data_IF_949698437714
#
_entry.id   IF_949698437714
#
_cell.length_a   1.000
_cell.length_b   1.000
_cell.length_c   1.000
_cell.angle_alpha   90.00
_cell.angle_beta   90.00
_cell.angle_gamma   90.00
#
_symmetry.space_group_name_H-M   'P 1'
#
loop_
_entity.id
_entity.type
_entity.pdbx_description
1 polymer ?
#
# COMPACT_ATOMS: atom_id res chain seq x y z
N UNK A 1 -1.52 44.05 5.75
CA UNK A 1 -2.25 44.60 5.22
C UNK A 1 -3.62 45.56 6.41
N UNK A 2 -4.43 44.57 6.98
CA UNK A 2 -5.31 44.85 7.80
C UNK A 2 -4.51 45.86 8.69
N UNK A 3 -3.62 45.42 9.81
CA UNK A 3 -3.05 46.53 10.58
C UNK A 3 -2.65 47.77 9.99
N UNK A 4 -2.36 47.96 8.65
CA UNK A 4 -2.23 49.36 8.05
C UNK A 4 -3.72 50.09 8.23
N UNK A 5 -4.51 49.48 7.92
CA UNK A 5 -6.18 50.00 8.23
C UNK A 5 -6.72 50.51 9.08
N UNK A 6 -6.48 49.64 10.12
CA UNK A 6 -6.88 49.75 11.83
C UNK A 6 -5.63 51.26 12.35
N UNK A 7 -4.81 51.21 11.45
CA UNK A 7 -4.26 52.66 12.24
C UNK A 7 -4.60 53.60 11.29
N UNK A 8 -5.03 53.84 9.83
CA UNK A 8 -5.58 54.44 9.20
C UNK A 8 -6.97 55.02 9.84
N UNK A 9 -8.00 54.00 10.68
CA UNK A 9 -9.38 54.65 11.00
C UNK A 9 -8.70 55.12 12.66
N UNK A 10 -7.71 54.90 13.30
CA UNK A 10 -7.29 55.86 14.62
C UNK A 10 -6.43 57.23 13.89
N UNK A 11 -5.99 57.20 13.04
CA UNK A 11 -5.31 58.27 12.43
C UNK A 11 -7.01 59.49 12.18
N UNK A 12 -7.98 58.64 11.60
CA UNK A 12 -9.30 59.74 10.74
C UNK A 12 -9.77 60.21 12.50
N UNK A 13 -10.18 59.43 13.22
CA UNK A 13 -10.67 59.92 14.43
C UNK A 13 -9.78 60.47 14.93
N UNK A 14 -8.30 60.87 15.01
CA UNK A 14 -7.29 61.85 15.43
C UNK A 14 -7.65 63.29 14.78
N UNK A 15 -7.73 62.97 13.53
CA UNK A 15 -8.05 64.28 12.52
C UNK A 15 -9.26 65.17 12.61
N UNK A 16 -10.49 64.03 13.37
CA UNK A 16 -11.61 64.93 13.63
C UNK A 16 -11.43 65.65 15.16
N UNK A 17 -11.06 64.93 16.18
CA UNK A 17 -10.94 65.50 17.21
C UNK A 17 -9.69 67.07 17.16
N UNK A 18 -8.82 66.81 16.51
CA UNK A 18 -8.21 67.73 16.04
C UNK A 18 -8.54 69.01 15.44
N UNK A 19 -9.42 68.86 14.29
CA UNK A 19 -9.96 69.77 13.98
C UNK A 19 -11.88 70.50 14.58
N UNK A 20 -12.19 69.67 15.77
CA UNK A 20 -12.58 69.98 16.93
C UNK A 20 -12.26 70.84 17.51
N UNK A 21 -11.27 70.55 17.79
CA UNK A 21 -10.75 71.29 19.13
C UNK A 21 -10.10 72.33 18.45
N UNK A 22 -9.58 72.84 16.93
CA UNK A 22 -9.22 74.02 16.77
C UNK A 22 -10.50 74.73 16.24
N UNK A 23 -11.34 74.17 15.79
CA UNK A 23 -12.54 75.31 15.38
C UNK A 23 -12.82 75.92 17.50
N UNK A 24 -13.08 75.24 17.86
CA UNK A 24 -12.95 75.53 19.37
C UNK A 24 -12.48 76.37 20.17
N UNK A 25 -11.32 76.30 19.87
CA UNK A 25 -10.18 77.23 20.35
C UNK A 25 -10.33 78.41 19.48
N UNK A 26 -10.78 78.68 17.72
CA UNK A 26 -10.45 79.76 17.20
C UNK A 26 -12.04 80.25 17.56
N UNK A 27 -13.36 79.85 18.20
CA UNK A 27 -13.85 80.32 18.57
C UNK A 27 -14.32 81.32 19.81
N UNK A 28 -13.33 80.55 20.37
CA UNK A 28 -12.97 81.23 22.34
C UNK A 28 -11.91 82.67 21.81
N UNK A 29 -11.05 82.37 21.60
CA UNK A 29 -9.61 83.53 21.26
C UNK A 29 -9.55 84.17 20.08
N UNK A 30 -10.44 83.91 19.44
CA UNK A 30 -10.79 84.89 17.86
C UNK A 30 -8.82 84.60 16.85
N UNK A 31 -8.34 83.20 17.85
CA UNK A 31 -7.50 83.36 17.09
C UNK A 31 -6.56 82.14 16.65
N UNK A 32 -6.10 81.59 15.46
CA UNK A 32 -5.40 79.88 15.20
C UNK A 32 -5.09 79.20 16.23
N UNK A 33 -5.70 78.11 16.38
CA UNK A 33 -5.48 76.96 17.32
C UNK A 33 -4.15 76.26 16.90
N UNK A 34 -3.36 76.43 15.65
CA UNK A 34 -2.35 76.15 15.50
C UNK A 34 -1.01 76.66 15.70
N UNK A 35 -1.23 77.95 14.89
CA UNK A 35 0.05 78.81 14.86
C UNK A 35 0.01 80.15 15.50
N UNK A 36 -1.52 80.13 16.49
CA UNK A 36 -1.57 81.20 17.31
C UNK A 36 -1.88 82.70 17.18
N UNK A 37 -1.59 82.85 15.27
CA UNK A 37 -2.11 84.18 14.90
C UNK A 37 -3.61 84.70 15.29
N UNK A 38 -3.93 85.73 15.56
CA UNK A 38 -4.85 86.31 15.55
C UNK A 38 -5.82 86.57 13.88
N UNK A 39 -7.14 86.26 14.12
CA UNK A 39 -7.89 86.70 12.73
C UNK A 39 -8.38 88.19 12.70
N UNK A 40 -7.79 88.61 11.47
CA UNK A 40 -7.77 90.41 11.24
C UNK A 40 -9.56 90.79 11.08
N UNK A 41 -10.09 89.69 10.46
CA UNK A 41 -11.60 90.14 10.54
C UNK A 41 -12.64 89.03 10.68
N UNK A 42 -13.49 88.84 10.92
CA UNK A 42 -14.63 88.50 11.01
C UNK A 42 -15.05 87.08 9.85
N UNK A 43 -14.71 87.47 8.86
CA UNK A 43 -14.79 87.33 7.71
C UNK A 43 -13.64 85.81 7.29
N UNK A 44 -12.06 85.98 7.90
CA UNK A 44 -11.34 85.33 8.17
C UNK A 44 -11.47 84.42 9.00
N UNK A 45 -12.26 84.18 10.02
CA UNK A 45 -12.57 83.32 11.34
C UNK A 45 -13.52 82.57 10.69
N UNK A 46 -14.91 83.17 9.88
CA UNK A 46 -16.05 82.15 9.17
C UNK A 46 -15.00 81.68 8.02
N UNK A 47 -14.21 81.71 7.14
CA UNK A 47 -13.49 80.83 6.11
C UNK A 47 -12.50 79.91 6.73
N UNK A 48 -12.41 80.46 8.03
CA UNK A 48 -11.38 78.91 8.67
C UNK A 48 -12.66 78.06 9.26
N UNK A 49 -13.94 78.25 10.42
CA UNK A 49 -14.59 77.12 10.45
C UNK A 49 -15.13 76.87 9.43
N UNK A 50 -15.60 77.19 8.36
CA UNK A 50 -16.36 76.86 7.08
C UNK A 50 -14.81 75.58 6.56
N UNK A 51 -14.08 75.72 7.08
CA UNK A 51 -13.13 74.80 6.69
C UNK A 51 -12.74 73.45 6.99
N UNK A 52 -12.63 73.80 8.63
CA UNK A 52 -12.90 72.91 10.05
C UNK A 52 -14.14 72.33 9.59
N UNK A 53 -15.75 72.69 9.77
CA UNK A 53 -16.50 72.16 9.36
C UNK A 53 -16.57 70.84 7.91
N UNK A 54 -15.89 71.63 6.76
CA UNK A 54 -15.88 70.77 5.77
C UNK A 54 -14.96 69.53 5.88
N UNK A 55 -14.56 69.79 6.62
CA UNK A 55 -13.59 68.49 7.11
C UNK A 55 -13.83 67.34 7.86
N UNK A 56 -14.71 68.10 8.70
CA UNK A 56 -15.09 67.14 9.81
C UNK A 56 -16.68 66.38 8.91
N UNK A 57 -17.02 67.51 7.95
CA UNK A 57 -18.36 66.20 7.21
C UNK A 57 -17.53 65.18 6.22
N UNK A 58 -16.16 65.64 5.71
CA UNK A 58 -16.16 64.81 5.14
C UNK A 58 -15.31 63.33 5.56
N UNK A 59 -15.00 63.58 6.39
CA UNK A 59 -14.10 62.52 7.65
C UNK A 59 -15.43 61.13 8.04
N UNK A 60 -16.63 60.99 8.21
CA UNK A 60 -17.10 60.50 7.94
C UNK A 60 -17.94 58.94 7.36
N UNK A 61 -17.78 59.61 6.33
CA UNK A 61 -17.68 59.21 4.45
C UNK A 61 -16.76 57.97 4.44
N UNK A 62 -15.19 59.01 4.55
CA UNK A 62 -13.97 58.00 4.47
C UNK A 62 -14.04 57.02 5.32
N UNK A 63 -14.23 56.73 6.64
CA UNK A 63 -14.04 56.33 7.45
C UNK A 63 -14.98 55.01 7.57
N UNK A 64 -16.99 55.21 7.19
CA UNK A 64 -17.36 54.07 6.86
C UNK A 64 -16.66 53.34 5.72
N UNK A 65 -16.25 53.90 4.56
CA UNK A 65 -16.06 53.38 3.53
C UNK A 65 -14.41 52.38 4.04
N UNK A 66 -13.80 52.52 4.89
CA UNK A 66 -12.55 51.59 5.05
C UNK A 66 -12.97 51.05 6.20
N UNK A 67 -14.13 51.17 7.43
CA UNK A 67 -14.66 50.13 8.07
C UNK A 67 -15.37 48.97 7.38
N UNK A 68 -16.18 49.47 6.05
CA UNK A 68 -16.82 48.20 5.04
C UNK A 68 -15.64 47.33 4.61
N UNK A 69 -14.67 47.93 3.84
CA UNK A 69 -13.20 47.02 3.26
C UNK A 69 -12.51 46.63 4.54
N UNK A 70 -12.66 47.46 5.75
CA UNK A 70 -11.66 46.53 6.95
C UNK A 70 -12.78 45.20 7.08
N UNK A 71 -14.27 45.06 7.00
CA UNK A 71 -14.72 43.91 7.42
C UNK A 71 -14.51 42.87 5.96
N UNK A 72 -14.65 43.54 5.14
CA UNK A 72 -14.58 42.87 3.63
C UNK A 72 -13.14 42.07 3.81
N UNK A 73 -11.81 42.71 4.45
CA UNK A 73 -10.64 41.64 4.25
C UNK A 73 -10.74 40.74 5.83
N UNK A 74 -11.48 41.54 6.77
CA UNK A 74 -11.32 40.40 7.47
C UNK A 74 -11.95 38.84 7.53
N UNK A 75 -13.31 39.21 6.72
CA UNK A 75 -13.91 37.94 6.27
C UNK A 75 -12.85 37.09 5.43
N UNK A 76 -12.38 37.96 4.17
CA UNK A 76 -11.39 36.85 3.25
C UNK A 76 -10.35 36.17 3.89
N UNK A 77 -10.11 37.14 4.95
CA UNK A 77 -8.72 36.40 6.41
C UNK A 77 -9.50 34.83 6.70
N UNK A 78 -10.74 35.22 7.15
CA UNK A 78 -11.36 33.99 8.09
C UNK A 78 -11.77 33.43 7.04
N UNK A 79 -11.73 32.97 5.60
CA UNK A 79 -12.25 32.42 4.66
C UNK A 79 -10.30 31.67 4.14
N UNK A 80 -9.87 32.40 4.04
CA UNK A 80 -8.44 31.67 3.81
C UNK A 80 -7.53 30.83 4.52
N UNK A 81 -7.64 31.58 5.95
CA UNK A 81 -7.09 30.59 7.31
C UNK A 81 -7.04 29.21 7.07
N UNK A 82 -8.43 29.19 7.33
CA UNK A 82 -8.45 27.16 6.91
C UNK A 82 -8.16 26.13 6.06
N UNK A 83 -7.66 27.32 4.78
CA UNK A 83 -7.24 26.95 4.08
C UNK A 83 -5.85 26.30 4.22
N UNK A 84 -5.03 27.05 4.96
CA UNK A 84 -3.56 27.14 5.12
C UNK A 84 -3.19 25.82 5.81
N UNK A 85 -4.15 25.00 6.68
CA UNK A 85 -4.19 24.30 7.25
C UNK A 85 -4.34 23.04 6.35
N UNK A 86 -5.22 23.07 5.47
CA UNK A 86 -5.48 21.93 4.78
C UNK A 86 -4.48 21.75 3.60
N UNK A 87 -3.82 23.05 2.97
CA UNK A 87 -2.50 22.86 2.26
C UNK A 87 -1.56 22.12 3.04
N UNK A 88 -1.20 22.37 4.35
CA UNK A 88 -0.18 21.99 4.60
C UNK A 88 -0.47 19.89 5.08
N UNK A 89 -1.86 19.86 5.06
CA UNK A 89 -2.16 18.68 5.01
C UNK A 89 -2.05 17.65 3.80
N UNK A 90 -2.09 18.35 2.84
CA UNK A 90 -2.08 18.07 1.08
C UNK A 90 -0.73 18.09 0.97
N UNK A 91 0.25 18.81 1.47
CA UNK A 91 1.61 18.80 0.86
C UNK A 91 2.50 17.31 1.57
N UNK A 92 1.90 17.18 2.85
CA UNK A 92 2.16 15.68 3.92
C UNK A 92 1.86 14.48 2.82
N UNK A 93 0.85 14.71 2.60
CA UNK A 93 -0.03 13.50 1.99
C UNK A 93 0.56 13.70 0.37
N UNK A 94 0.93 14.62 -0.22
CA UNK A 94 1.71 14.52 -1.23
C UNK A 94 2.93 13.86 -1.33
N UNK A 95 3.78 14.94 -1.09
CA UNK A 95 4.79 14.27 -0.70
C UNK A 95 5.38 13.68 0.08
N UNK A 96 5.29 13.29 1.43
CA UNK A 96 5.75 12.11 1.82
C UNK A 96 4.66 10.59 1.97
N UNK A 97 3.33 10.89 2.23
CA UNK A 97 2.40 9.64 2.67
C UNK A 97 2.50 8.49 1.46
N UNK A 98 2.28 9.53 0.06
CA UNK A 98 2.04 8.91 -1.02
C UNK A 98 2.93 8.03 -1.54
N UNK A 99 4.54 8.94 -1.86
CA UNK A 99 5.61 8.28 -1.51
C UNK A 99 6.14 7.20 -1.40
N UNK A 100 5.62 7.04 0.21
CA UNK A 100 5.95 6.07 1.03
C UNK A 100 4.70 4.85 0.30
N UNK A 101 3.64 5.36 0.39
CA UNK A 101 2.71 3.98 0.11
C UNK A 101 3.15 3.69 -1.79
N UNK A 102 3.46 4.41 -2.08
CA UNK A 102 3.90 4.06 -3.82
C UNK A 102 5.35 2.98 -3.66
N UNK A 103 6.16 3.24 -2.91
CA UNK A 103 7.34 2.59 -2.69
C UNK A 103 6.95 0.89 -1.85
N UNK A 104 6.24 1.00 -0.90
CA UNK A 104 5.41 -0.47 -0.07
C UNK A 104 4.73 -1.22 -0.97
N UNK A 105 3.60 -0.20 -2.06
CA UNK A 105 2.86 -1.38 -2.62
C UNK A 105 4.15 -2.10 -3.63
N UNK A 106 4.97 -1.15 -4.62
CA UNK A 106 6.01 -1.62 -5.31
C UNK A 106 7.13 -2.90 -4.71
N UNK A 107 7.14 -3.09 -3.63
CA UNK A 107 7.96 -3.67 -2.86
C UNK A 107 7.14 -4.91 -2.30
N UNK A 108 5.71 -5.16 -2.10
CA UNK A 108 4.83 -5.94 -1.80
C UNK A 108 4.31 -6.51 -3.20
N UNK A 109 4.21 -6.14 -4.67
CA UNK A 109 4.29 -6.57 -5.92
C UNK A 109 5.45 -7.56 -6.15
N UNK A 110 6.79 -6.74 -5.72
CA UNK A 110 7.92 -7.50 -5.66
C UNK A 110 8.16 -8.91 -5.12
N UNK A 111 7.49 -8.81 -3.96
CA UNK A 111 7.09 -10.22 -3.03
C UNK A 111 6.58 -11.17 -3.59
N UNK A 112 5.33 -10.29 -3.95
CA UNK A 112 4.37 -11.49 -4.44
C UNK A 112 4.63 -11.92 -6.10
N UNK A 113 5.55 -11.89 -6.69
CA UNK A 113 5.88 -11.80 -7.81
C UNK A 113 7.30 -13.50 -7.41
N UNK A 114 7.80 -12.98 -6.82
CA UNK A 114 9.16 -13.76 -6.17
C UNK A 114 8.34 -15.44 -5.52
N UNK A 115 7.16 -14.64 -4.75
CA UNK A 115 6.23 -16.10 -3.73
C UNK A 115 5.87 -16.66 -5.39
N UNK A 116 4.87 -15.96 -6.01
CA UNK A 116 4.86 -16.79 -7.05
C UNK A 116 5.53 -17.61 -7.87
N UNK A 117 6.10 -17.28 -8.51
CA UNK A 117 7.69 -18.05 -9.07
C UNK A 117 8.08 -19.07 -8.43
N UNK A 118 8.47 -19.13 -7.14
CA UNK A 118 8.85 -20.15 -6.07
C UNK A 118 6.99 -20.90 -6.25
N UNK A 119 6.10 -20.65 -6.15
CA UNK A 119 5.06 -21.62 -6.08
C UNK A 119 4.99 -22.23 -7.15
N UNK A 120 5.25 -22.08 -8.69
CA UNK A 120 4.77 -22.35 -9.78
C UNK A 120 6.05 -23.79 -9.84
N UNK A 121 7.54 -23.17 -9.12
CA UNK A 121 8.71 -23.93 -9.75
C UNK A 121 8.44 -25.43 -8.28
N UNK A 122 8.05 -25.12 -7.42
CA UNK A 122 7.42 -26.03 -6.26
C UNK A 122 6.28 -26.89 -6.91
N UNK A 123 5.22 -26.54 -7.52
CA UNK A 123 4.48 -27.40 -8.29
C UNK A 123 4.78 -27.97 -9.75
N UNK A 124 5.62 -27.23 -10.15
CA UNK A 124 6.81 -27.89 -11.63
C UNK A 124 7.58 -29.37 -10.92
N UNK A 125 7.90 -28.90 -9.59
CA UNK A 125 8.85 -29.93 -9.36
C UNK A 125 7.79 -31.40 -8.46
N UNK A 126 7.06 -30.84 -8.28
CA UNK A 126 5.65 -32.20 -7.65
C UNK A 126 5.10 -32.83 -8.63
N UNK A 127 4.81 -32.22 -10.03
CA UNK A 127 4.61 -32.79 -10.96
C UNK A 127 5.49 -34.19 -11.42
N UNK A 128 6.59 -33.68 -11.39
CA UNK A 128 7.73 -34.50 -12.03
C UNK A 128 8.18 -35.77 -10.82
N UNK A 129 7.95 -35.31 -9.73
CA UNK A 129 8.21 -36.41 -8.68
C UNK A 129 6.84 -37.70 -8.59
N UNK A 130 5.59 -36.93 -9.09
CA UNK A 130 4.59 -37.82 -9.18
C UNK A 130 4.37 -38.34 -10.51
N UNK A 131 5.31 -38.02 -11.74
CA UNK A 131 5.15 -38.48 -12.70
C UNK A 131 6.39 -39.96 -12.68
N UNK A 132 7.82 -39.41 -12.18
CA UNK A 132 8.63 -41.01 -11.49
C UNK A 132 8.40 -41.22 -10.46
N UNK A 133 7.08 -41.35 -9.77
CA UNK A 133 6.74 -41.89 -8.97
C UNK A 133 5.72 -42.88 -9.51
N UNK A 134 5.41 -42.57 -10.39
CA UNK A 134 4.58 -43.46 -11.16
C UNK A 134 5.28 -44.78 -12.38
N UNK A 135 6.00 -44.52 -12.93
CA UNK A 135 7.48 -44.70 -13.45
C UNK A 135 7.64 -45.92 -12.61
N UNK A 136 7.86 -45.53 -11.19
CA UNK A 136 8.55 -46.97 -10.40
C UNK A 136 7.35 -47.29 -10.20
N UNK A 137 5.93 -47.26 -9.97
CA UNK A 137 5.14 -48.69 -9.96
C UNK A 137 4.85 -49.20 -11.05
N UNK A 138 5.22 -48.87 -12.18
CA UNK A 138 5.18 -49.40 -13.53
C UNK A 138 6.41 -50.67 -13.35
N UNK A 139 7.14 -50.29 -12.86
CA UNK A 139 8.44 -51.09 -12.68
C UNK A 139 8.10 -52.02 -11.45
N UNK A 140 7.29 -51.94 -10.79
CA UNK A 140 6.89 -52.74 -9.63
C UNK A 140 6.16 -54.78 -10.19
N UNK A 141 5.52 -54.31 -11.08
CA UNK A 141 4.83 -55.61 -11.65
C UNK A 141 6.03 -56.30 -12.44
N UNK A 142 6.79 -56.11 -13.41
CA UNK A 142 7.88 -57.45 -13.47
C UNK A 142 8.71 -57.83 -12.69
N UNK A 143 8.69 -57.12 -11.09
CA UNK A 143 9.18 -57.75 -10.12
C UNK A 143 8.34 -58.67 -9.81
N UNK A 144 7.04 -58.48 -9.47
CA UNK A 144 6.04 -59.60 -9.27
C UNK A 144 6.54 -60.61 -9.79
N UNK A 145 6.08 -60.41 -11.38
CA UNK A 145 6.49 -61.70 -12.55
C UNK A 145 7.53 -62.12 -12.51
N UNK A 146 8.61 -61.65 -12.19
CA UNK A 146 10.29 -62.01 -11.70
C UNK A 146 9.66 -63.10 -10.66
N UNK A 147 9.88 -62.95 -9.75
CA UNK A 147 8.92 -63.53 -7.89
C UNK A 147 8.12 -64.63 -8.79
N UNK A 148 7.56 -64.66 -9.42
CA UNK A 148 6.01 -65.77 -9.80
C UNK A 148 6.98 -66.69 -10.81
N UNK A 149 8.33 -66.23 -11.40
CA UNK A 149 9.04 -67.29 -12.41
C UNK A 149 9.94 -67.81 -11.41
N UNK A 150 10.27 -66.69 -10.68
CA UNK A 150 11.48 -68.02 -9.78
C UNK A 150 10.61 -68.88 -8.74
N UNK A 151 9.30 -68.65 -8.08
CA UNK A 151 8.63 -69.91 -7.59
C UNK A 151 8.32 -71.25 -8.51
N UNK A 152 8.01 -70.88 -10.01
CA UNK A 152 7.62 -71.67 -10.99
C UNK A 152 9.18 -72.54 -11.20
N UNK A 153 10.70 -71.63 -11.32
CA UNK A 153 11.71 -72.38 -11.38
C UNK A 153 12.09 -73.17 -10.13
N UNK A 154 11.76 -73.25 -9.00
CA UNK A 154 11.77 -73.62 -8.12
C UNK A 154 11.42 -75.04 -8.31
N UNK A 155 9.96 -75.08 -8.49
CA UNK A 155 8.84 -76.05 -8.76
C UNK A 155 9.44 -77.02 -9.40
N UNK A 156 9.68 -76.92 -10.77
CA UNK A 156 10.44 -77.37 -11.91
C UNK A 156 11.55 -78.09 -11.48
N UNK A 157 12.26 -77.41 -11.08
CA UNK A 157 13.80 -78.07 -10.37
C UNK A 157 13.24 -79.17 -9.45
N UNK A 158 12.69 -78.57 -8.16
CA UNK A 158 12.04 -80.48 -7.50
C UNK A 158 11.66 -81.35 -8.48
N UNK A 159 10.48 -81.03 -9.20
CA UNK A 159 9.93 -82.29 -10.25
C UNK A 159 11.17 -82.88 -11.21
N UNK A 160 11.88 -82.16 -11.61
CA UNK A 160 13.42 -82.65 -12.23
C UNK A 160 14.15 -83.58 -11.09
N UNK A 161 14.38 -82.78 -10.01
CA UNK A 161 14.82 -84.11 -8.85
C UNK A 161 14.21 -85.11 -8.56
N UNK A 162 13.08 -84.86 -8.56
CA UNK A 162 11.95 -86.28 -7.97
C UNK A 162 12.51 -87.03 -9.26
N UNK A 163 12.17 -86.39 -10.86
CA UNK A 163 12.10 -87.21 -11.86
C UNK A 163 13.53 -88.38 -11.76
N UNK A 164 14.65 -87.42 -11.57
CA UNK A 164 16.12 -87.98 -11.86
C UNK A 164 16.10 -89.24 -10.72
N UNK A 165 15.63 -88.77 -9.94
CA UNK A 165 15.35 -89.86 -8.67
C UNK A 165 14.69 -90.92 -8.85
N UNK A 166 13.59 -90.65 -9.68
CA UNK A 166 12.55 -92.08 -10.21
C UNK A 166 13.12 -92.95 -11.11
N UNK A 167 14.02 -92.11 -11.95
CA UNK A 167 14.45 -92.79 -13.32
C UNK A 167 16.23 -93.84 -12.69
N UNK A 168 16.60 -92.73 -11.34
CA UNK A 168 17.55 -93.81 -10.67
C UNK A 168 17.19 -95.16 -9.93
N UNK A 169 16.14 -94.84 -9.46
CA UNK A 169 15.54 -95.71 -9.33
C UNK A 169 14.63 -97.03 -9.80
N UNK A 170 13.98 -96.53 -10.98
CA UNK A 170 13.38 -97.52 -11.85
C UNK A 170 14.80 -98.08 -12.92
N UNK A 171 15.97 -97.38 -12.66
CA UNK A 171 17.37 -97.96 -13.71
C UNK A 171 17.51 -99.34 -12.83
N UNK A 172 17.38 -99.81 -11.88
CA UNK A 172 17.06 -100.67 -10.66
C UNK A 172 16.08 -101.63 -10.63
N UNK A 173 14.87 -101.07 -11.66
CA UNK A 173 13.87 -102.19 -11.89
C UNK A 173 14.47 -103.70 -13.23
N UNK A 174 14.85 -104.33 -12.65
CA UNK A 174 15.23 -105.78 -13.69
C UNK A 174 16.05 -105.60 -14.65
N UNK A 175 17.34 -105.84 -14.96
CA UNK A 175 18.11 -105.67 -15.83
C UNK A 175 17.22 -107.50 -17.03
N UNK A 176 17.47 -107.31 -18.00
CA UNK A 176 16.65 -108.19 -18.59
C UNK A 176 17.12 -109.97 -18.30
N UNK A 177 18.33 -109.97 -17.63
CA UNK A 177 18.96 -110.77 -16.94
C UNK A 177 17.89 -111.41 -16.01
N UNK A 178 17.89 -110.50 -14.65
CA UNK A 178 16.33 -111.27 -13.73
C UNK A 178 15.18 -111.20 -14.20
N UNK A 179 14.93 -110.92 -15.36
CA UNK A 179 13.78 -111.25 -16.12
C UNK A 179 13.70 -112.76 -16.99
N UNK A 180 15.00 -113.04 -17.07
CA UNK A 180 15.73 -114.82 -18.14
C UNK A 180 16.13 -115.58 -16.95
N UNK A 181 16.55 -115.03 -15.81
CA UNK A 181 17.03 -115.91 -14.51
C UNK A 181 15.14 -116.61 -13.81
N UNK A 182 14.12 -115.93 -13.74
CA UNK A 182 12.88 -116.52 -13.78
C UNK A 182 12.45 -117.25 -14.61
N UNK A 183 12.43 -116.76 -16.13
CA UNK A 183 11.67 -117.83 -17.00
C UNK A 183 12.58 -119.22 -16.75
N UNK A 184 13.88 -119.08 -16.83
CA UNK A 184 14.98 -120.55 -16.74
C UNK A 184 14.74 -121.32 -15.09
N UNK A 185 14.59 -120.67 -14.06
CA UNK A 185 13.72 -121.10 -13.15
C UNK A 185 12.98 -121.88 -13.18
N UNK A 186 11.46 -121.72 -14.01
CA UNK A 186 10.23 -121.73 -14.44
C UNK A 186 10.29 -122.97 -15.01
N UNK A 187 11.46 -122.59 -16.19
CA UNK A 187 11.39 -123.91 -17.36
C UNK A 187 11.76 -125.32 -16.52
N UNK A 188 12.76 -125.06 -15.26
CA UNK A 188 13.25 -126.18 -14.91
C UNK A 188 12.46 -127.29 -13.83
N UNK A 189 10.98 -126.74 -13.97
CA UNK A 189 9.77 -127.17 -12.69
C UNK A 189 8.98 -127.97 -13.89
N UNK A 190 9.06 -128.53 -15.48
CA UNK A 190 8.36 -128.75 -16.25
C UNK A 190 9.23 -130.22 -16.82
#
# INVERSE_FOLDING_TARGET
MVYFKFRDLDNIQFSVKFHETLSSKAKENKKCGACQRGFVSDEELAKFERYCQKTIEKIPKERAQLEDQLKDWIAELADLKPLLSSEITLNKLRDTELSKLQLENDRLKSELDIANSKSRQAQSEVERLKDRLSELRLCRRPINDMIRMEDEINELKREISQLESELETCGSLRTSEEVQDQLDCQTLEI
#
